data_IF_387657567364
#
_entry.id   IF_387657567364
#
_cell.length_a   1.000
_cell.length_b   1.000
_cell.length_c   1.000
_cell.angle_alpha   90.00
_cell.angle_beta   90.00
_cell.angle_gamma   90.00
#
_symmetry.space_group_name_H-M   'P 1'
#
loop_
_entity.id
_entity.type
_entity.pdbx_description
1 polymer ?
#
# COMPACT_ATOMS: atom_id res chain seq x y z
N UNK A 1 -4.51 17.89 25.78
CA UNK A 1 -3.58 16.99 25.19
C UNK A 1 -3.69 16.17 23.91
N UNK A 2 -4.59 15.39 24.31
CA UNK A 2 -4.64 14.70 22.61
C UNK A 2 -5.70 14.93 21.74
N UNK A 3 -6.31 16.37 22.16
CA UNK A 3 -6.75 17.34 21.31
C UNK A 3 -5.54 18.46 20.37
N UNK A 4 -4.93 18.77 20.99
CA UNK A 4 -3.79 19.65 20.52
C UNK A 4 -3.04 18.77 19.72
N UNK A 5 -2.49 17.47 20.06
CA UNK A 5 -1.60 16.47 19.26
C UNK A 5 -2.52 16.11 17.80
N UNK A 6 -3.95 15.71 17.83
CA UNK A 6 -5.05 15.09 16.43
C UNK A 6 -5.03 16.59 15.97
N UNK A 7 -5.35 17.99 16.44
CA UNK A 7 -5.61 18.92 16.17
C UNK A 7 -4.54 19.74 14.58
N UNK A 8 -3.78 18.62 14.37
CA UNK A 8 -2.54 19.49 13.68
C UNK A 8 -2.13 21.44 13.94
N UNK A 9 -2.33 21.64 14.99
CA UNK A 9 -2.14 22.82 15.22
C UNK A 9 -0.47 23.41 15.57
N UNK A 10 -0.44 22.24 16.08
CA UNK A 10 1.24 22.50 16.44
C UNK A 10 2.32 22.32 15.09
N UNK A 11 2.08 21.89 14.06
CA UNK A 11 2.54 21.29 12.85
C UNK A 11 2.35 22.82 11.86
N UNK A 12 1.16 23.26 12.17
CA UNK A 12 1.09 24.70 11.37
C UNK A 12 2.19 25.68 12.24
N UNK A 13 2.31 25.37 13.57
CA UNK A 13 3.20 26.74 14.52
C UNK A 13 4.66 26.24 14.68
N UNK A 14 4.97 25.17 13.94
CA UNK A 14 6.39 24.69 13.62
C UNK A 14 6.59 24.84 12.17
N UNK A 15 5.79 24.95 11.24
CA UNK A 15 5.87 25.42 9.58
C UNK A 15 6.09 26.54 10.00
N UNK A 16 5.00 27.58 10.46
CA UNK A 16 5.36 29.20 10.44
C UNK A 16 6.50 29.57 11.57
N UNK A 17 7.09 28.89 12.09
CA UNK A 17 8.60 29.77 12.90
C UNK A 17 9.76 29.23 12.23
N UNK A 18 9.85 27.88 11.30
CA UNK A 18 10.95 27.70 10.26
C UNK A 18 10.74 28.39 9.10
N UNK A 19 9.49 28.73 8.54
CA UNK A 19 9.13 29.06 7.29
C UNK A 19 9.20 28.31 5.94
N UNK A 20 8.69 27.24 6.61
CA UNK A 20 8.44 25.90 5.86
C UNK A 20 6.85 25.87 5.37
N UNK A 21 6.53 25.37 4.05
CA UNK A 21 5.20 25.32 3.49
C UNK A 21 4.00 25.61 4.33
N UNK A 22 3.03 25.83 4.73
CA UNK A 22 1.83 25.90 5.22
C UNK A 22 1.09 24.18 5.31
N UNK A 23 1.69 23.95 4.40
CA UNK A 23 0.95 22.13 4.14
C UNK A 23 1.84 21.62 4.40
N UNK A 24 3.17 21.77 5.36
CA UNK A 24 4.09 20.54 5.03
C UNK A 24 4.53 19.72 4.24
N UNK A 25 4.59 18.30 4.62
CA UNK A 25 4.86 17.57 3.76
C UNK A 25 3.87 17.31 2.58
N UNK A 26 2.48 17.97 2.60
CA UNK A 26 1.61 18.10 1.47
C UNK A 26 1.90 19.12 0.72
N UNK A 27 2.62 20.06 0.48
CA UNK A 27 3.77 20.63 -0.54
C UNK A 27 4.09 19.91 -1.82
N UNK A 28 4.54 19.06 -1.53
CA UNK A 28 5.14 17.94 -2.57
C UNK A 28 4.63 17.35 -3.30
N UNK A 29 2.96 16.81 -2.90
CA UNK A 29 1.84 16.23 -3.04
C UNK A 29 1.57 16.66 -4.53
N UNK A 30 0.83 15.81 -5.19
CA UNK A 30 0.81 16.02 -6.80
C UNK A 30 -0.54 15.68 -6.96
N UNK A 31 -1.75 16.21 -7.25
CA UNK A 31 -2.99 16.17 -7.66
C UNK A 31 -2.94 15.77 -8.55
N UNK A 32 -3.92 14.42 -9.57
CA UNK A 32 -4.33 13.69 -10.28
C UNK A 32 -5.21 14.94 -11.22
N UNK A 33 -4.46 15.51 -12.37
CA UNK A 33 -5.33 16.59 -13.41
C UNK A 33 -6.01 15.86 -14.77
N UNK A 34 -6.12 14.74 -14.56
CA UNK A 34 -6.68 13.76 -15.67
C UNK A 34 -7.55 12.95 -15.07
N UNK A 35 -8.68 13.37 -14.34
CA UNK A 35 -9.29 13.14 -14.04
C UNK A 35 -9.73 11.61 -13.74
N UNK A 36 -10.94 10.88 -14.67
CA UNK A 36 -11.13 9.51 -13.72
C UNK A 36 -10.17 8.46 -14.76
N UNK A 37 -9.27 9.04 -16.22
CA UNK A 37 -8.34 7.98 -16.67
C UNK A 37 -7.41 8.11 -16.12
N UNK A 38 -7.14 9.30 -15.63
CA UNK A 38 -5.48 8.99 -14.60
C UNK A 38 -5.80 8.15 -13.51
N UNK A 39 -7.08 8.46 -12.64
CA UNK A 39 -7.28 7.86 -11.69
C UNK A 39 -7.95 5.98 -11.89
N UNK A 40 -7.91 5.91 -13.23
CA UNK A 40 -7.71 4.00 -13.87
C UNK A 40 -6.44 4.00 -13.45
N UNK A 41 -5.52 4.55 -14.46
CA UNK A 41 -4.11 4.49 -14.29
C UNK A 41 -3.42 4.24 -13.01
N UNK A 42 -3.69 5.25 -12.01
CA UNK A 42 -3.57 5.38 -10.60
C UNK A 42 -3.78 3.81 -10.07
N UNK A 43 -5.20 3.54 -10.29
CA UNK A 43 -5.51 2.45 -9.82
C UNK A 43 -4.83 0.91 -10.18
N UNK A 44 -4.00 0.98 -11.33
CA UNK A 44 -3.48 -0.15 -11.66
C UNK A 44 -2.12 -0.03 -11.44
N UNK A 45 -1.35 1.26 -11.32
CA UNK A 45 -0.10 1.44 -10.76
C UNK A 45 0.22 1.43 -8.93
N UNK A 46 -0.87 1.56 -8.13
CA UNK A 46 -0.71 1.35 -7.04
C UNK A 46 -1.05 -0.02 -6.53
N UNK A 47 -1.73 -1.11 -7.79
CA UNK A 47 -2.29 -2.51 -7.12
C UNK A 47 -0.89 -2.89 -7.50
N UNK A 48 0.38 -2.53 -8.83
CA UNK A 48 1.42 -3.30 -8.66
C UNK A 48 2.14 -2.82 -8.06
N UNK A 49 2.22 -1.76 -7.34
CA UNK A 49 2.98 -1.72 -6.63
C UNK A 49 2.47 -2.21 -4.97
N UNK A 50 1.21 -2.49 -4.95
CA UNK A 50 1.23 -3.64 -4.03
C UNK A 50 2.02 -4.80 -4.01
N UNK A 51 2.19 -5.32 -4.79
CA UNK A 51 3.03 -6.61 -5.07
C UNK A 51 4.28 -6.17 -4.71
N UNK A 52 4.58 -5.22 -4.27
CA UNK A 52 5.63 -5.20 -4.21
C UNK A 52 6.67 -5.73 -3.12
N UNK A 53 7.62 -6.73 -3.83
CA UNK A 53 8.69 -7.49 -3.06
C UNK A 53 9.76 -6.84 -2.17
N UNK A 54 9.72 -6.92 -0.85
CA UNK A 54 10.92 -6.41 -0.41
C UNK A 54 12.49 -6.57 -0.78
N UNK A 55 13.34 -5.64 -1.00
CA UNK A 55 14.46 -5.77 -1.91
C UNK A 55 15.51 -7.16 -1.74
N UNK A 56 15.35 -7.10 -0.17
CA UNK A 56 16.29 -8.90 0.07
C UNK A 56 15.60 -9.98 -0.23
N UNK A 57 14.42 -9.83 -0.97
CA UNK A 57 13.47 -10.80 -1.31
C UNK A 57 13.86 -10.87 -2.77
N UNK A 58 13.81 -10.01 -3.61
CA UNK A 58 14.13 -9.51 -5.23
C UNK A 58 15.40 -10.14 -5.21
N UNK A 59 16.76 -9.46 -4.34
CA UNK A 59 18.10 -10.14 -4.90
C UNK A 59 18.50 -11.26 -4.26
N UNK A 60 17.80 -11.85 -3.34
CA UNK A 60 17.85 -13.73 -3.05
C UNK A 60 17.33 -14.60 -4.60
N UNK A 61 15.83 -13.42 -5.41
CA UNK A 61 15.44 -14.48 -6.58
C UNK A 61 16.64 -14.35 -7.55
N UNK A 62 17.13 -12.90 -7.80
CA UNK A 62 17.55 -12.46 -8.89
C UNK A 62 19.53 -13.62 -9.02
N UNK A 63 19.66 -13.66 -7.19
CA UNK A 63 21.15 -14.56 -7.02
C UNK A 63 20.88 -15.80 -7.52
N UNK A 64 19.65 -16.46 -7.01
CA UNK A 64 19.50 -18.02 -7.36
C UNK A 64 18.92 -18.24 -8.97
N UNK A 65 17.81 -17.44 -8.89
CA UNK A 65 17.47 -17.80 -10.27
C UNK A 65 17.46 -16.99 -11.35
N UNK A 66 18.60 -15.95 -11.31
CA UNK A 66 18.68 -14.69 -12.27
C UNK A 66 17.62 -14.21 -13.15
N UNK A 67 16.77 -13.87 -11.73
CA UNK A 67 15.48 -13.51 -12.24
C UNK A 67 14.73 -12.58 -11.39
N UNK A 68 13.86 -11.20 -11.88
CA UNK A 68 13.88 -10.38 -10.65
C UNK A 68 12.34 -10.00 -11.21
N UNK A 69 11.45 -10.03 -10.11
CA UNK A 69 9.87 -10.24 -10.48
C UNK A 69 9.39 -8.75 -10.97
N UNK A 70 10.23 -7.53 -10.92
CA UNK A 70 9.83 -6.69 -11.29
C UNK A 70 9.85 -6.12 -12.52
N UNK A 71 10.85 -7.27 -13.81
CA UNK A 71 10.42 -6.84 -14.52
C UNK A 71 9.17 -7.27 -15.81
N UNK A 72 8.99 -8.56 -15.26
CA UNK A 72 7.73 -8.90 -15.38
C UNK A 72 6.33 -8.14 -15.44
N UNK A 73 6.37 -7.58 -14.28
CA UNK A 73 4.80 -6.78 -13.70
C UNK A 73 5.08 -4.93 -14.62
N UNK A 74 6.55 -4.57 -14.79
CA UNK A 74 6.62 -3.78 -15.71
C UNK A 74 6.03 -3.92 -16.66
N UNK A 75 7.16 -4.93 -17.30
CA UNK A 75 6.10 -4.94 -18.68
C UNK A 75 4.68 -5.23 -19.00
N UNK A 76 4.44 -5.94 -17.81
CA UNK A 76 2.60 -5.54 -18.10
C UNK A 76 2.16 -4.70 -17.91
N UNK A 77 2.52 -3.80 -17.75
CA UNK A 77 2.00 -2.23 -17.16
C UNK A 77 2.42 -1.58 -18.55
N UNK A 78 3.79 -1.27 -19.19
CA UNK A 78 3.52 -0.79 -20.15
C UNK A 78 2.61 -1.84 -21.45
N UNK A 79 2.95 -2.81 -21.15
CA UNK A 79 1.43 -2.86 -22.28
C UNK A 79 0.52 -3.14 -22.10
N UNK A 80 -0.33 -3.15 -20.95
CA UNK A 80 -1.69 -2.66 -20.80
C UNK A 80 -2.27 -1.09 -20.80
N UNK A 81 -0.96 -0.46 -19.60
CA UNK A 81 -1.73 0.85 -18.77
C UNK A 81 -0.80 1.41 -19.72
N UNK A 82 0.38 1.59 -20.12
CA UNK A 82 1.27 2.78 -20.77
C UNK A 82 0.86 2.77 -22.42
N UNK A 83 0.64 1.36 -23.17
CA UNK A 83 0.23 1.79 -24.06
C UNK A 83 -1.16 2.45 -24.56
N UNK A 84 -2.11 2.66 -23.69
CA UNK A 84 -3.63 2.99 -23.62
C UNK A 84 -3.58 4.09 -22.77
N UNK A 85 -2.98 4.27 -21.87
CA UNK A 85 -3.57 5.28 -20.92
C UNK A 85 -1.95 6.04 -20.84
N UNK A 86 -1.18 5.99 -21.25
CA UNK A 86 0.44 6.72 -21.27
C UNK A 86 0.53 6.85 -19.77
N UNK A 87 0.94 8.41 -19.50
CA UNK A 87 1.59 8.87 -18.48
C UNK A 87 0.11 9.49 -17.72
N UNK A 88 -0.82 9.44 -17.89
CA UNK A 88 -1.98 9.83 -17.13
C UNK A 88 -2.17 9.35 -15.80
N UNK A 89 -2.55 10.78 -14.89
CA UNK A 89 -2.92 10.46 -13.72
C UNK A 89 -1.18 10.77 -13.00
N UNK A 90 -0.29 10.38 -13.73
CA UNK A 90 1.11 10.14 -12.99
C UNK A 90 1.93 11.24 -12.78
N UNK A 91 2.59 12.10 -12.16
CA UNK A 91 3.21 13.36 -12.13
C UNK A 91 5.01 12.98 -12.35
N UNK A 92 5.35 11.51 -12.37
CA UNK A 92 6.55 11.51 -12.53
C UNK A 92 6.42 10.10 -13.52
N UNK A 93 7.47 9.33 -14.10
CA UNK A 93 7.00 8.36 -15.06
C UNK A 93 7.34 7.04 -14.34
N UNK A 94 6.33 6.46 -14.47
CA UNK A 94 6.28 4.82 -13.75
C UNK A 94 7.31 4.43 -13.87
N UNK A 95 7.75 3.92 -13.10
CA UNK A 95 9.02 2.74 -12.98
C UNK A 95 8.88 1.64 -11.63
N UNK A 96 8.86 0.69 -12.00
CA UNK A 96 9.16 -0.56 -11.13
C UNK A 96 10.25 -1.06 -10.44
N UNK A 97 10.65 0.12 -9.85
CA UNK A 97 12.23 -0.72 -8.86
C UNK A 97 12.17 -0.79 -7.94
N UNK A 98 12.51 -1.95 -7.30
CA UNK A 98 12.42 -2.13 -6.02
C UNK A 98 13.50 -1.39 -4.82
N UNK A 99 13.00 -0.01 -4.55
CA UNK A 99 13.78 1.33 -3.80
C UNK A 99 14.09 0.13 -2.70
N UNK A 100 15.36 0.31 -2.04
CA UNK A 100 16.10 -0.08 -1.13
C UNK A 100 16.02 0.61 0.21
N UNK A 101 15.60 1.59 0.15
CA UNK A 101 15.06 2.60 1.29
C UNK A 101 14.36 3.03 1.44
N UNK A 102 13.34 2.53 0.87
CA UNK A 102 11.39 2.98 1.21
C UNK A 102 10.95 1.67 1.97
N UNK A 103 11.17 1.29 2.48
CA UNK A 103 10.23 0.07 3.75
C UNK A 103 8.52 -0.08 3.34
N UNK A 104 8.45 0.99 2.76
CA UNK A 104 6.61 1.25 2.17
C UNK A 104 5.83 0.32 1.39
N UNK A 105 6.06 -1.26 0.98
CA UNK A 105 5.14 -1.93 1.03
C UNK A 105 4.73 -2.71 1.68
N UNK A 106 3.54 -3.32 2.13
CA UNK A 106 2.62 -4.45 2.86
C UNK A 106 3.22 -5.80 2.20
N UNK A 107 3.63 -5.54 0.69
CA UNK A 107 4.26 -6.44 0.11
C UNK A 107 3.53 -7.70 -0.44
N UNK A 108 3.95 -8.46 -0.48
CA UNK A 108 3.45 -9.77 -0.93
C UNK A 108 2.31 -9.96 0.20
N UNK A 109 2.13 -9.91 1.29
CA UNK A 109 1.12 -10.31 1.95
C UNK A 109 -0.17 -9.47 1.89
N UNK A 110 -0.08 -8.29 1.53
CA UNK A 110 -1.02 -7.43 1.56
C UNK A 110 -1.83 -7.97 -0.38
N UNK A 111 -0.76 -8.07 -1.24
CA UNK A 111 -0.85 -8.39 -2.30
C UNK A 111 -1.80 -9.59 -2.67
N UNK A 112 -1.36 -10.71 -2.04
CA UNK A 112 -2.35 -12.02 -2.31
C UNK A 112 -2.93 -12.64 -0.69
N UNK A 113 -3.02 -11.91 0.37
CA UNK A 113 -3.79 -12.17 1.33
C UNK A 113 -4.98 -11.18 1.27
N UNK A 114 -4.24 -9.79 1.59
CA UNK A 114 -5.08 -8.52 2.40
C UNK A 114 -6.53 -8.57 0.99
N UNK A 115 -5.53 -8.34 -0.43
CA UNK A 115 -6.69 -7.69 -1.39
C UNK A 115 -7.42 -8.70 -1.66
N UNK A 116 -7.49 -10.34 -2.08
CA UNK A 116 -8.39 -10.92 -2.26
C UNK A 116 -9.46 -11.37 -1.08
N UNK A 117 -9.09 -11.55 -0.27
CA UNK A 117 -9.58 -11.20 1.16
C UNK A 117 -10.46 -10.16 1.35
N UNK A 118 -10.70 -8.81 1.13
CA UNK A 118 -11.30 -7.83 0.95
C UNK A 118 -12.60 -8.79 -0.63
N UNK A 119 -11.53 -8.58 -1.44
CA UNK A 119 -12.75 -8.80 -2.53
C UNK A 119 -13.77 -9.85 -2.23
N UNK A 120 -13.14 -10.64 -1.78
CA UNK A 120 -14.14 -12.26 -0.93
C UNK A 120 -15.19 -11.83 -0.12
N UNK A 121 -14.55 -11.17 0.71
CA UNK A 121 -15.62 -9.93 1.92
C UNK A 121 -16.46 -9.40 1.14
N UNK A 122 -16.63 -8.55 0.09
CA UNK A 122 -16.94 -7.76 -0.83
C UNK A 122 -18.16 -8.91 -1.62
N UNK A 123 -18.28 -9.97 -1.92
CA UNK A 123 -18.55 -10.55 -2.69
C UNK A 123 -19.32 -11.03 -1.76
N UNK A 124 -19.15 -12.25 -0.70
CA UNK A 124 -19.53 -13.42 -0.30
C UNK A 124 -19.75 -12.83 1.48
N UNK A 125 -19.33 -11.95 1.90
CA UNK A 125 -19.37 -11.15 3.32
C UNK A 125 -21.13 -11.49 3.73
N UNK A 126 -21.31 -11.15 4.91
CA UNK A 126 -22.61 -10.76 5.60
C UNK A 126 -22.66 -9.19 5.14
N UNK A 127 -23.71 -8.83 5.21
CA UNK A 127 -24.66 -6.97 4.94
C UNK A 127 -23.41 -5.84 5.45
N UNK A 128 -23.23 -6.18 7.01
CA UNK A 128 -22.20 -5.23 7.39
C UNK A 128 -20.27 -5.10 7.23
N UNK A 129 -19.97 -6.59 6.96
CA UNK A 129 -18.77 -6.77 6.13
C UNK A 129 -18.82 -5.83 4.76
N UNK A 130 -19.96 -6.45 3.89
CA UNK A 130 -20.03 -6.06 2.89
C UNK A 130 -20.00 -4.27 2.58
N UNK A 131 -20.42 -3.75 3.35
CA UNK A 131 -20.96 -2.37 3.36
C UNK A 131 -18.96 -1.83 4.07
N UNK A 132 -18.13 -2.38 4.39
CA UNK A 132 -16.32 -1.92 5.45
C UNK A 132 -15.85 -2.41 4.08
N UNK A 133 -15.91 -3.58 2.81
CA UNK A 133 -15.41 -3.69 1.81
C UNK A 133 -15.28 -2.47 0.65
N UNK A 134 -16.64 -2.11 0.95
CA UNK A 134 -17.12 -1.32 -0.35
C UNK A 134 -16.09 0.00 0.12
N UNK A 135 -16.64 0.40 1.12
CA UNK A 135 -15.75 1.84 2.07
C UNK A 135 -14.52 1.44 1.55
N UNK A 136 -13.44 0.58 1.51
CA UNK A 136 -12.23 0.61 1.21
C UNK A 136 -12.08 0.21 0.01
N UNK A 137 -12.91 -0.23 -0.68
CA UNK A 137 -12.09 -0.40 -2.22
C UNK A 137 -12.78 1.58 -2.58
N UNK A 138 -13.62 1.65 -2.14
CA UNK A 138 -14.13 3.50 -2.08
C UNK A 138 -13.26 4.13 -1.77
N UNK A 139 -12.23 4.42 -1.04
CA UNK A 139 -10.74 4.52 -0.43
C UNK A 139 -9.83 4.86 -1.26
N UNK A 140 -9.52 3.41 -1.68
CA UNK A 140 -8.78 3.24 -2.84
C UNK A 140 -8.68 4.20 -3.81
N UNK A 141 -9.73 3.81 -4.44
CA UNK A 141 -10.00 4.37 -5.79
C UNK A 141 -10.34 6.10 -5.18
N UNK A 142 -11.16 6.67 -4.25
CA UNK A 142 -10.09 7.94 -3.98
C UNK A 142 -8.63 8.57 -4.19
N UNK A 143 -8.48 7.80 -2.86
CA UNK A 143 -7.00 7.94 -3.50
C UNK A 143 -6.31 8.31 -4.73
N UNK A 144 -6.32 6.83 -5.51
CA UNK A 144 -6.49 7.12 -7.24
C UNK A 144 -6.94 8.37 -8.00
N UNK A 145 -7.86 8.42 -7.51
CA UNK A 145 -8.63 9.98 -8.28
C UNK A 145 -7.80 11.04 -7.70
N UNK A 146 -7.73 11.25 -6.51
CA UNK A 146 -7.00 12.64 -5.96
C UNK A 146 -5.55 12.87 -6.35
N UNK A 147 -4.75 11.71 -6.01
CA UNK A 147 -3.61 12.00 -5.59
C UNK A 147 -3.26 11.70 -7.17
N UNK A 148 -2.04 12.48 -7.45
CA UNK A 148 -1.00 11.82 -8.89
C UNK A 148 -0.42 10.89 -8.59
N UNK A 149 0.06 9.87 -8.79
CA UNK A 149 1.18 9.12 -9.02
C UNK A 149 2.86 9.27 -8.81
N UNK A 150 3.20 9.15 -7.50
CA UNK A 150 4.56 9.98 -7.73
C UNK A 150 5.81 8.63 -6.84
N UNK A 151 6.54 8.28 -6.89
CA UNK A 151 7.50 7.45 -5.79
C UNK A 151 7.13 8.00 -4.54
N UNK A 152 7.04 7.11 -3.66
CA UNK A 152 6.85 7.40 -1.90
C UNK A 152 4.96 7.67 -1.90
N UNK A 153 4.33 7.80 -2.92
CA UNK A 153 2.60 8.31 -2.86
C UNK A 153 1.82 7.30 -2.16
N UNK A 154 2.30 5.75 -2.19
CA UNK A 154 1.80 4.62 -1.64
C UNK A 154 1.61 4.06 0.11
N UNK A 155 2.46 4.90 0.56
CA UNK A 155 2.04 5.18 2.06
C UNK A 155 0.71 5.79 2.42
N UNK A 156 -0.26 6.24 1.58
CA UNK A 156 -1.23 7.04 1.61
C UNK A 156 -2.57 5.62 1.91
N UNK A 157 -1.78 4.15 1.39
CA UNK A 157 -2.72 3.31 1.65
C UNK A 157 -2.40 2.27 2.80
N UNK A 158 -1.48 2.38 3.65
CA UNK A 158 -1.06 2.37 5.24
C UNK A 158 -1.92 2.23 5.89
N UNK A 159 -2.76 3.15 6.32
CA UNK A 159 -4.02 3.20 6.81
C UNK A 159 -5.13 2.12 6.44
N UNK A 160 -5.10 1.99 4.66
CA UNK A 160 -5.98 1.05 4.26
C UNK A 160 -5.53 -0.18 4.03
N UNK A 161 -4.35 -0.22 3.92
CA UNK A 161 -4.23 -2.02 4.43
C UNK A 161 -3.72 -3.24 5.99
N UNK A 162 -3.49 -1.74 6.84
CA UNK A 162 -3.41 -2.36 8.22
C UNK A 162 -5.00 -2.25 8.83
N UNK A 163 -5.87 -1.65 7.89
CA UNK A 163 -7.82 -1.52 8.44
C UNK A 163 -8.32 -2.49 8.00
N UNK A 164 -7.59 -3.03 6.50
CA UNK A 164 -8.34 -3.64 5.63
C UNK A 164 -8.02 -5.63 5.89
N UNK A 165 -6.77 -5.64 7.20
CA UNK A 165 -6.43 -6.84 7.54
C UNK A 165 -6.94 -7.62 8.29
N UNK A 166 -7.83 -7.20 8.94
CA UNK A 166 -9.33 -7.87 9.72
C UNK A 166 -10.15 -8.59 8.51
N UNK A 167 -10.24 -8.43 7.34
CA UNK A 167 -11.23 -8.92 6.17
C UNK A 167 -10.51 -10.81 5.97
N UNK A 168 -8.83 -10.95 6.05
CA UNK A 168 -7.90 -12.04 6.06
C UNK A 168 -9.02 -13.02 6.98
N UNK A 169 -9.53 -12.38 8.09
CA UNK A 169 -10.21 -13.83 9.64
C UNK A 169 -11.45 -14.51 8.19
N UNK A 170 -12.33 -13.54 7.65
CA UNK A 170 -13.39 -14.18 7.05
C UNK A 170 -13.19 -15.01 5.45
N UNK A 171 -11.80 -14.77 5.26
CA UNK A 171 -11.25 -15.33 4.30
C UNK A 171 -10.27 -17.01 4.88
N UNK A 172 -9.99 -16.75 5.66
CA UNK A 172 -9.62 -18.03 6.00
C UNK A 172 -10.47 -18.99 6.74
N UNK A 173 -10.90 -19.94 6.06
CA UNK A 173 -11.67 -20.96 7.43
C UNK A 173 -11.55 -20.80 8.44
N UNK A 174 -12.13 -21.39 9.53
CA UNK A 174 -12.01 -21.33 11.09
C UNK A 174 -11.03 -22.17 11.65
N UNK A 175 -9.71 -21.93 11.08
CA UNK A 175 -8.68 -22.97 11.29
C UNK A 175 -8.56 -22.91 13.02
N UNK A 176 -9.03 -24.74 13.23
CA UNK A 176 -9.03 -24.72 14.70
C UNK A 176 -7.34 -24.92 14.50
N UNK A 177 -6.90 -23.41 14.79
CA UNK A 177 -5.27 -23.57 15.42
C UNK A 177 -5.01 -25.06 16.36
N UNK A 178 -4.28 -25.62 16.74
CA UNK A 178 -4.01 -26.45 17.84
C UNK A 178 -2.96 -25.55 18.66
N UNK A 179 -2.96 -25.70 20.23
CA UNK A 179 -2.04 -24.97 21.29
C UNK A 179 -0.50 -24.94 20.71
N UNK A 180 0.40 -25.47 19.88
CA UNK A 180 1.08 -25.80 18.94
C UNK A 180 1.53 -24.45 18.03
N UNK A 181 0.49 -24.28 17.38
CA UNK A 181 0.41 -24.12 15.79
C UNK A 181 0.34 -22.33 16.09
N UNK A 182 -0.67 -21.98 17.34
CA UNK A 182 -0.97 -20.31 17.62
C UNK A 182 0.30 -20.14 18.60
N UNK A 183 0.90 -21.24 19.22
CA UNK A 183 2.84 -20.65 19.70
C UNK A 183 3.19 -20.05 18.54
N UNK A 184 3.52 -21.02 17.40
CA UNK A 184 4.86 -20.71 16.53
C UNK A 184 3.71 -19.53 15.77
N UNK A 185 2.98 -18.95 15.54
CA UNK A 185 2.44 -17.78 14.96
C UNK A 185 2.69 -16.67 15.65
N UNK A 186 2.55 -16.57 17.25
CA UNK A 186 2.45 -15.68 18.05
C UNK A 186 3.95 -15.54 17.69
N UNK A 187 5.01 -16.10 18.14
CA UNK A 187 6.38 -16.71 17.69
C UNK A 187 6.86 -15.89 16.35
N UNK A 188 6.34 -16.22 15.38
CA UNK A 188 6.68 -15.79 14.28
C UNK A 188 6.22 -13.83 14.19
N UNK A 189 5.02 -13.72 14.96
CA UNK A 189 4.45 -12.52 14.77
C UNK A 189 5.20 -11.40 15.44
N UNK A 190 5.31 -11.92 17.42
CA UNK A 190 6.57 -11.34 17.74
C UNK A 190 7.75 -11.16 17.57
N UNK A 191 8.54 -11.76 16.70
CA UNK A 191 10.02 -11.72 16.14
C UNK A 191 9.68 -10.91 14.90
N UNK A 192 8.71 -11.13 13.93
CA UNK A 192 8.72 -10.08 12.73
C UNK A 192 8.49 -8.57 13.35
N UNK A 193 7.52 -8.57 14.54
CA UNK A 193 7.44 -7.20 15.26
C UNK A 193 8.87 -6.77 15.80
N UNK A 194 9.42 -7.48 16.22
CA UNK A 194 10.82 -7.26 16.56
C UNK A 194 11.88 -6.98 15.70
N UNK A 195 11.85 -7.14 14.48
CA UNK A 195 12.67 -7.27 13.31
C UNK A 195 11.97 -6.04 12.90
N UNK A 196 10.64 -5.07 12.66
CA UNK A 196 10.22 -4.01 11.99
C UNK A 196 10.64 -3.45 13.17
N UNK A 197 10.67 -3.16 14.36
CA UNK A 197 11.10 -2.37 15.60
C UNK A 197 12.94 -2.00 15.31
N UNK A 198 13.43 -3.17 15.28
CA UNK A 198 15.04 -3.58 14.76
C UNK A 198 15.33 -2.39 13.71
N UNK A 199 14.49 -2.27 12.72
CA UNK A 199 14.95 -1.20 11.39
C UNK A 199 14.50 -0.07 11.23
N UNK A 200 13.62 0.48 12.37
CA UNK A 200 12.91 1.74 12.57
C UNK A 200 13.67 2.34 13.20
N UNK A 201 15.06 1.78 14.00
CA UNK A 201 16.49 2.55 14.68
C UNK A 201 17.03 2.74 14.07
#
# INVERSE_FOLDING_TARGET
IPTVIFSQSWLFLTNHFYKDSWSGAFSTIFFNTDGIQGALANFIRYLLESFYFTAPLDLFFEKVFNWSMAQPLQSLYDFFVRSFLGENGAAQAFDLTWMTDEMFSFGPVAFFLVLPALFYAMLKGPRRLKSVAIAFISYFYLVSLIFAWTPGTAELFEVFYVSAGFSMAFFFPPWRFTKKIKKNVQIAGCFLLFITLLTAS
#
